data_IF_173427691406
#
_entry.id   IF_173427691406
#
_cell.length_a   1.000
_cell.length_b   1.000
_cell.length_c   1.000
_cell.angle_alpha   90.00
_cell.angle_beta   90.00
_cell.angle_gamma   90.00
#
_symmetry.space_group_name_H-M   'P 1'
#
loop_
_entity.id
_entity.type
_entity.pdbx_description
1 polymer ?
#
# COMPACT_ATOMS: atom_id res chain seq x y z
N UNK A 1 -4.66 30.93 -3.45
CA UNK A 1 -4.39 29.31 -4.18
C UNK A 1 -3.07 28.69 -3.97
N UNK A 2 -2.96 27.80 -3.41
CA UNK A 2 -1.49 27.41 -4.00
C UNK A 2 -1.65 26.03 -5.11
N UNK A 3 -1.33 26.33 -6.10
CA UNK A 3 -1.26 25.39 -7.30
C UNK A 3 -0.12 24.13 -6.83
N UNK A 4 -0.93 22.90 -7.05
CA UNK A 4 -0.20 21.32 -6.98
C UNK A 4 0.74 21.19 -8.06
N UNK A 5 0.36 21.06 -9.25
CA UNK A 5 0.86 20.79 -10.62
C UNK A 5 1.88 22.21 -10.88
N UNK A 6 1.35 22.84 -10.65
CA UNK A 6 2.60 24.13 -11.01
C UNK A 6 3.90 24.53 -10.39
N UNK A 7 4.24 23.30 -9.68
CA UNK A 7 5.50 23.09 -8.94
C UNK A 7 6.18 22.20 -9.49
N UNK A 8 7.52 21.68 -9.60
CA UNK A 8 8.14 20.53 -9.68
C UNK A 8 7.90 19.55 -9.32
N UNK A 9 7.43 18.34 -9.64
CA UNK A 9 7.64 17.17 -9.03
C UNK A 9 8.17 16.68 -7.90
N UNK A 10 7.47 15.94 -6.70
CA UNK A 10 8.50 15.03 -5.78
C UNK A 10 9.52 14.11 -6.34
N UNK A 11 8.80 13.22 -7.15
CA UNK A 11 9.28 12.53 -7.90
C UNK A 11 9.10 12.21 -9.24
N UNK A 12 9.99 12.17 -10.53
CA UNK A 12 9.31 11.88 -11.83
C UNK A 12 10.58 11.27 -12.51
N UNK A 13 9.61 9.86 -13.45
CA UNK A 13 9.93 9.48 -14.42
C UNK A 13 9.38 8.97 -15.74
N UNK A 14 9.78 7.88 -16.10
CA UNK A 14 9.04 7.14 -17.51
C UNK A 14 7.73 6.41 -16.68
N UNK A 15 7.78 6.25 -15.48
CA UNK A 15 6.23 5.55 -15.04
C UNK A 15 5.25 6.30 -14.40
N UNK A 16 5.47 7.71 -14.11
CA UNK A 16 4.97 8.19 -13.62
C UNK A 16 5.68 9.78 -13.19
N UNK A 17 4.42 10.29 -12.12
CA UNK A 17 4.95 11.89 -11.36
C UNK A 17 4.23 11.95 -10.37
N UNK A 18 5.19 12.20 -9.26
CA UNK A 18 4.35 12.36 -7.82
C UNK A 18 4.42 14.09 -7.68
N UNK A 19 3.64 14.68 -7.43
CA UNK A 19 3.62 16.03 -6.56
C UNK A 19 2.75 16.29 -5.08
N UNK A 20 3.68 17.03 -4.40
CA UNK A 20 3.24 17.45 -2.73
C UNK A 20 3.12 18.72 -2.26
N UNK A 21 2.62 19.18 -1.45
CA UNK A 21 2.02 20.10 -0.85
C UNK A 21 2.03 20.01 0.52
N UNK A 22 3.43 20.38 1.31
CA UNK A 22 3.52 20.01 2.52
C UNK A 22 2.91 21.52 3.52
N UNK A 23 3.00 20.44 4.74
CA UNK A 23 2.95 22.46 5.52
C UNK A 23 3.70 23.16 5.79
N UNK A 24 5.25 22.50 5.39
CA UNK A 24 5.76 24.21 4.64
C UNK A 24 5.77 24.65 4.34
N UNK A 25 5.45 24.46 2.95
CA UNK A 25 4.53 25.22 1.79
C UNK A 25 2.97 25.78 1.90
N UNK A 26 2.51 24.91 2.78
CA UNK A 26 1.04 25.44 3.25
C UNK A 26 0.64 26.18 4.85
N UNK A 27 0.75 26.97 5.67
CA UNK A 27 0.41 26.77 7.19
C UNK A 27 -1.09 26.45 7.45
N UNK A 28 -1.62 26.84 6.38
CA UNK A 28 -3.32 26.16 6.49
C UNK A 28 -3.02 24.87 6.98
N UNK A 29 -2.09 23.67 5.90
CA UNK A 29 -2.35 22.15 6.11
C UNK A 29 -0.90 22.09 7.19
N UNK A 30 -0.11 23.01 7.40
CA UNK A 30 0.65 22.58 8.80
C UNK A 30 -0.09 22.71 10.35
N UNK A 31 -1.35 23.54 10.41
CA UNK A 31 -1.89 24.21 11.23
C UNK A 31 -3.57 22.47 10.99
N UNK A 32 -3.42 21.93 10.42
CA UNK A 32 -4.71 20.91 9.82
C UNK A 32 -3.89 19.64 10.49
N UNK A 33 -2.64 19.74 10.28
CA UNK A 33 -1.83 18.11 10.08
C UNK A 33 -2.01 17.43 8.78
N UNK A 34 -1.71 17.91 8.16
CA UNK A 34 -2.42 17.73 6.70
C UNK A 34 -1.78 17.42 5.74
N UNK A 35 -1.15 16.73 4.73
CA UNK A 35 -0.71 17.16 3.38
C UNK A 35 -0.96 16.86 2.18
N UNK A 36 -0.93 17.27 1.16
CA UNK A 36 -1.76 16.86 -0.42
C UNK A 36 -0.91 16.31 -1.05
N UNK A 37 -1.07 15.26 -2.12
CA UNK A 37 -0.19 14.88 -3.03
C UNK A 37 -0.88 14.24 -4.35
N UNK A 38 -0.50 14.60 -5.21
CA UNK A 38 -0.84 14.15 -6.92
C UNK A 38 -0.38 13.27 -7.78
N UNK A 39 -0.43 11.94 -7.65
CA UNK A 39 0.12 11.07 -8.33
C UNK A 39 -0.43 10.60 -9.95
N UNK A 40 0.19 11.04 -10.90
CA UNK A 40 0.20 10.32 -12.14
C UNK A 40 0.66 9.42 -12.62
N UNK A 41 0.36 8.30 -12.36
CA UNK A 41 0.73 6.83 -12.86
C UNK A 41 0.64 6.61 -13.92
N UNK A 42 1.68 6.08 -15.41
CA UNK A 42 1.67 6.07 -16.82
C UNK A 42 0.76 4.42 -16.44
N UNK A 43 -0.02 4.78 -17.79
CA UNK A 43 -0.41 3.09 -18.05
C UNK A 43 0.12 2.28 -17.77
N UNK A 44 -0.03 0.75 -17.20
CA UNK A 44 0.89 -0.37 -17.33
C UNK A 44 1.90 -0.03 -16.02
N UNK A 45 1.71 1.04 -15.43
CA UNK A 45 2.81 1.33 -13.77
C UNK A 45 2.35 1.43 -13.15
N UNK A 46 3.09 1.28 -11.85
CA UNK A 46 2.67 1.25 -10.48
C UNK A 46 3.62 2.16 -9.58
N UNK A 47 3.19 2.66 -8.58
CA UNK A 47 3.83 3.60 -7.62
C UNK A 47 4.38 1.85 -6.56
N UNK A 48 5.94 2.38 -6.60
CA UNK A 48 5.99 1.37 -5.28
C UNK A 48 5.55 0.86 -4.42
N UNK A 49 5.72 -0.40 -3.97
CA UNK A 49 5.48 -0.59 -2.70
C UNK A 49 5.62 0.40 -1.58
N UNK A 50 4.83 1.37 -0.97
CA UNK A 50 5.29 1.98 0.16
C UNK A 50 4.21 2.00 1.56
N UNK A 51 4.86 2.12 2.56
CA UNK A 51 3.95 2.97 3.70
C UNK A 51 3.98 4.45 4.26
N UNK A 52 3.57 5.01 4.77
CA UNK A 52 3.51 6.51 5.58
C UNK A 52 3.54 5.68 7.33
N UNK A 53 4.68 6.28 7.65
CA UNK A 53 5.05 6.20 9.01
C UNK A 53 4.27 6.28 9.89
N UNK A 54 3.34 7.47 9.83
CA UNK A 54 2.39 8.42 11.02
C UNK A 54 0.80 8.56 9.92
N UNK A 55 1.12 8.87 9.12
CA UNK A 55 -0.13 9.85 8.17
C UNK A 55 -1.21 8.49 7.58
N UNK A 56 -2.83 8.90 7.83
CA UNK A 56 -3.47 7.65 7.10
C UNK A 56 -3.91 8.39 5.77
N UNK A 57 -3.56 7.68 4.45
CA UNK A 57 -4.07 7.73 3.59
C UNK A 57 -5.14 8.05 2.76
N UNK A 58 -5.87 9.17 2.17
CA UNK A 58 -6.83 9.33 2.13
C UNK A 58 -6.49 9.23 0.44
N UNK A 59 -6.92 8.26 -0.46
CA UNK A 59 -6.96 8.47 -2.15
C UNK A 59 -7.89 8.35 -2.41
N UNK A 60 -8.19 9.26 -3.45
CA UNK A 60 -9.45 9.43 -4.91
C UNK A 60 -8.85 9.62 -5.82
N UNK A 61 -9.42 8.51 -6.59
CA UNK A 61 -8.88 9.13 -8.53
C UNK A 61 -10.01 9.52 -9.00
N UNK A 62 -9.02 10.11 -9.50
CA UNK A 62 -9.66 11.68 -10.04
C UNK A 62 -9.79 11.09 -11.41
N UNK A 63 -9.22 10.62 -12.03
CA UNK A 63 -8.70 9.65 -13.43
C UNK A 63 -8.28 8.77 -13.64
N UNK A 64 -8.85 7.69 -14.83
CA UNK A 64 -8.37 6.63 -15.39
C UNK A 64 -8.65 5.44 -14.50
N UNK A 65 -8.48 4.12 -14.70
CA UNK A 65 -9.15 3.08 -13.79
C UNK A 65 -7.49 2.18 -13.70
N UNK A 66 -7.40 1.19 -12.24
CA UNK A 66 -6.41 0.26 -12.17
C UNK A 66 -6.91 -0.28 -11.03
N UNK A 67 -6.11 -1.14 -10.30
CA UNK A 67 -6.17 -1.91 -8.58
C UNK A 67 -5.36 -1.00 -7.65
N UNK A 68 -5.66 -1.38 -6.32
CA UNK A 68 -4.82 -1.20 -5.48
C UNK A 68 -4.84 -3.22 -4.63
N UNK A 69 -3.62 -2.61 -4.03
CA UNK A 69 -3.37 -3.22 -3.09
C UNK A 69 -2.35 -2.93 -2.03
N UNK A 70 -3.18 -3.88 -0.83
CA UNK A 70 -2.37 -3.56 0.08
C UNK A 70 -2.05 -4.74 1.48
N UNK A 71 -1.14 -4.43 2.34
CA UNK A 71 -1.42 -5.78 2.91
C UNK A 71 -1.20 -5.33 4.76
N UNK A 72 -2.34 -6.03 5.26
CA UNK A 72 -3.17 -5.60 6.46
C UNK A 72 -3.32 -6.37 7.78
N UNK A 73 -2.09 -6.06 9.08
CA UNK A 73 -2.31 -7.09 9.92
C UNK A 73 -3.94 -6.99 10.63
N UNK A 74 -4.65 -6.56 10.55
CA UNK A 74 -5.89 -6.34 11.33
C UNK A 74 -7.01 -6.94 10.93
N UNK A 75 -7.27 -6.93 9.43
CA UNK A 75 -8.10 -7.37 8.70
C UNK A 75 -7.85 -8.98 9.75
N UNK A 76 -8.89 -9.72 10.34
CA UNK A 76 -9.23 -10.90 10.39
C UNK A 76 -9.68 -11.62 9.39
N UNK A 77 -8.94 -12.69 8.72
CA UNK A 77 -9.18 -13.42 7.06
C UNK A 77 -11.03 -13.41 7.13
N UNK A 78 -12.08 -12.76 6.46
CA UNK A 78 -13.15 -12.73 6.43
C UNK A 78 -12.91 -12.26 4.38
N UNK A 79 -13.08 -12.83 3.92
CA UNK A 79 -14.69 -14.29 3.58
C UNK A 79 -15.55 -13.70 3.06
N UNK A 80 -15.26 -13.49 1.89
CA UNK A 80 -16.22 -13.55 0.71
C UNK A 80 -15.86 -14.04 -1.11
N UNK A 81 -14.64 -13.52 -1.09
CA UNK A 81 -14.23 -13.95 -2.32
C UNK A 81 -13.43 -15.16 -2.70
N UNK A 82 -12.65 -14.98 -1.81
CA UNK A 82 -11.80 -16.49 -2.10
C UNK A 82 -12.57 -18.01 -1.49
N UNK A 83 -13.40 -17.73 -0.40
CA UNK A 83 -14.45 -18.87 -0.33
C UNK A 83 -15.23 -19.50 -0.97
N UNK A 84 -15.81 -18.86 -2.12
CA UNK A 84 -16.47 -18.80 -3.20
C UNK A 84 -16.06 -19.89 -4.45
N UNK A 85 -14.52 -19.94 -4.98
CA UNK A 85 -13.70 -20.53 -5.23
C UNK A 85 -13.37 -21.98 -4.61
N UNK A 86 -13.05 -21.60 -3.24
CA UNK A 86 -12.60 -23.26 -3.11
C UNK A 86 -13.87 -24.15 -2.33
N UNK A 87 -15.19 -23.41 -2.31
CA UNK A 87 -16.91 -24.65 -2.16
C UNK A 87 -16.70 -24.99 -3.27
N UNK A 88 -16.13 -24.70 -4.77
CA UNK A 88 -16.49 -25.59 -5.89
C UNK A 88 -15.93 -26.78 -6.06
N UNK A 89 -14.43 -26.67 -5.52
CA UNK A 89 -13.68 -27.87 -5.62
C UNK A 89 -13.64 -28.75 -4.32
N UNK A 90 -14.06 -28.36 -3.20
CA UNK A 90 -14.24 -29.20 -1.71
C UNK A 90 -15.75 -29.91 -1.66
N UNK A 91 -16.78 -30.01 -2.22
CA UNK A 91 -18.05 -30.33 -2.36
C UNK A 91 -18.13 -32.51 -2.16
N UNK A 92 -16.57 -32.92 -1.85
CA UNK A 92 -16.67 -34.48 -1.93
C UNK A 92 -16.06 -35.02 -1.07
N UNK A 93 -15.59 -34.28 0.15
CA UNK A 93 -14.33 -34.60 0.91
C UNK A 93 -14.73 -33.91 2.27
N UNK A 94 -15.52 -34.53 2.96
CA UNK A 94 -16.27 -33.72 4.51
C UNK A 94 -17.04 -34.91 5.14
N UNK A 95 -16.28 -35.73 5.28
CA UNK A 95 -16.76 -36.87 6.22
C UNK A 95 -15.02 -37.16 7.12
N UNK A 96 -14.46 -37.46 8.19
CA UNK A 96 -13.32 -37.16 8.86
C UNK A 96 -12.41 -36.18 8.81
N UNK A 97 -12.13 -35.32 9.76
CA UNK A 97 -11.72 -35.68 10.95
C UNK A 97 -12.31 -34.37 11.75
N UNK A 98 -12.65 -35.36 12.95
CA UNK A 98 -13.31 -34.50 14.10
C UNK A 98 -12.36 -34.86 15.09
N UNK A 99 -11.73 -34.09 16.19
CA UNK A 99 -11.04 -34.14 16.96
C UNK A 99 -9.64 -33.55 16.40
N UNK A 100 -8.74 -32.15 17.27
CA UNK A 100 -8.58 -32.16 18.69
C UNK A 100 -8.56 -30.64 19.30
N UNK A 101 -9.89 -30.50 20.46
CA UNK A 101 -9.61 -29.45 21.23
C UNK A 101 -8.64 -30.15 22.40
N UNK A 102 -7.34 -29.13 22.09
CA UNK A 102 -6.52 -29.15 23.66
C UNK A 102 -5.76 -27.78 23.88
N UNK A 103 -5.36 -27.05 24.55
CA UNK A 103 -4.33 -25.97 25.28
C UNK A 103 -3.06 -26.08 24.41
N UNK A 104 -2.85 -24.69 23.91
CA UNK A 104 -1.20 -24.45 23.95
C UNK A 104 -1.33 -22.86 23.76
N UNK A 105 -0.50 -22.80 25.51
CA UNK A 105 0.09 -21.52 25.72
C UNK A 105 0.09 -19.98 24.90
N UNK A 106 -0.41 -18.72 25.44
CA UNK A 106 -0.40 -17.95 24.92
C UNK A 106 0.72 -17.15 24.36
N UNK A 107 1.48 -17.93 23.86
CA UNK A 107 2.37 -17.44 22.14
C UNK A 107 1.48 -16.01 21.55
N UNK A 108 2.22 -15.21 21.40
CA UNK A 108 2.07 -14.54 20.17
C UNK A 108 1.55 -14.75 19.66
N UNK A 109 0.70 -14.85 18.80
CA UNK A 109 -0.15 -15.44 17.49
C UNK A 109 0.68 -14.59 16.50
N UNK A 110 1.43 -15.24 15.79
CA UNK A 110 1.81 -14.25 14.81
C UNK A 110 1.41 -13.61 13.74
N UNK A 111 1.79 -12.59 13.70
CA UNK A 111 1.23 -11.43 13.23
C UNK A 111 1.16 -11.57 11.31
N UNK A 112 -0.30 -12.22 11.42
CA UNK A 112 -0.23 -12.42 9.91
C UNK A 112 -0.82 -11.26 9.35
N UNK A 113 -0.23 -10.92 7.77
CA UNK A 113 -0.81 -9.89 6.99
C UNK A 113 -1.63 -10.48 6.07
N UNK A 114 -2.83 -9.93 5.60
CA UNK A 114 -3.44 -10.28 4.73
C UNK A 114 -3.65 -9.14 3.60
N UNK A 115 -4.15 -9.55 2.51
CA UNK A 115 -3.84 -9.20 1.15
C UNK A 115 -5.16 -8.58 1.24
N UNK A 116 -5.49 -7.38 1.17
CA UNK A 116 -6.79 -6.33 1.16
C UNK A 116 -6.08 -5.58 -0.84
N UNK A 117 -6.86 -6.03 -1.56
CA UNK A 117 -7.31 -6.00 -2.86
C UNK A 117 -8.41 -5.13 -3.24
N UNK A 118 -8.63 -3.94 -4.02
CA UNK A 118 -10.10 -4.07 -5.38
C UNK A 118 -9.58 -3.33 -6.25
N UNK A 119 -10.74 -3.19 -7.20
CA UNK A 119 -9.99 -2.66 -8.69
C UNK A 119 -10.62 -0.81 -8.41
N UNK A 120 -10.08 -0.11 -8.92
CA UNK A 120 -10.33 1.68 -8.72
C UNK A 120 -10.20 1.81 -10.10
N UNK A 121 -10.98 2.71 -10.07
CA UNK A 121 -12.01 4.16 -11.21
C UNK A 121 -12.24 5.30 -10.67
N UNK A 122 -12.40 6.28 -11.45
CA UNK A 122 -12.85 7.65 -11.01
C UNK A 122 -13.94 7.53 -10.49
N UNK A 123 -13.88 8.24 -9.04
CA UNK A 123 -14.35 8.41 -8.35
C UNK A 123 -14.51 7.52 -6.70
N UNK A 124 -13.36 6.42 -7.17
CA UNK A 124 -12.81 5.46 -5.86
C UNK A 124 -11.95 6.31 -5.15
N UNK A 125 -12.78 6.14 -3.58
CA UNK A 125 -11.66 6.81 -2.46
C UNK A 125 -11.18 5.29 -1.99
N UNK A 126 -10.17 5.52 -1.40
CA UNK A 126 -9.06 4.26 -0.90
C UNK A 126 -8.64 5.02 0.41
N UNK A 127 -8.68 3.94 1.63
CA UNK A 127 -7.97 4.66 3.09
C UNK A 127 -7.06 3.61 3.63
N UNK A 128 -5.72 4.20 2.92
CA UNK A 128 -4.94 3.14 3.78
C UNK A 128 -4.46 3.90 5.11
N UNK A 129 -4.41 2.92 6.32
CA UNK A 129 -3.94 3.65 7.13
C UNK A 129 -2.43 3.50 7.20
N UNK A 130 -1.73 4.22 8.78
CA UNK A 130 -0.26 4.25 8.59
C UNK A 130 0.37 3.01 8.92
N UNK A 131 1.38 3.18 8.49
CA UNK A 131 1.74 1.57 8.35
C UNK A 131 1.39 0.41 7.78
N UNK A 132 0.82 0.57 6.88
CA UNK A 132 0.09 -0.39 6.14
C UNK A 132 0.70 -0.09 4.76
N UNK A 133 1.47 -1.52 3.90
CA UNK A 133 2.54 -1.50 2.60
C UNK A 133 0.98 -1.20 2.08
N UNK A 134 1.33 -0.14 0.69
CA UNK A 134 0.26 -0.53 -0.18
C UNK A 134 0.70 -0.09 -1.47
N UNK A 135 0.34 -0.42 -2.64
CA UNK A 135 0.85 -0.07 -4.57
C UNK A 135 -0.88 0.25 -4.99
N UNK A 136 -0.70 1.01 -5.67
CA UNK A 136 -1.83 1.46 -7.14
C UNK A 136 -0.71 1.14 -8.16
N UNK A 137 -1.81 0.66 -8.86
CA UNK A 137 -1.05 0.19 -9.88
C UNK A 137 -2.83 0.53 -11.05
N UNK A 138 -1.68 1.47 -12.37
CA UNK A 138 -2.84 1.75 -13.12
C UNK A 138 -2.91 0.73 -14.23
N UNK A 139 -3.90 0.57 -15.12
CA UNK A 139 -4.35 -0.29 -16.20
C UNK A 139 -3.43 -0.21 -17.36
N UNK A 140 -3.33 -1.12 -17.95
CA UNK A 140 -2.87 -1.21 -19.59
C UNK A 140 -3.11 -0.36 -20.33
N UNK A 141 -4.57 0.18 -20.19
CA UNK A 141 -5.50 0.33 -21.16
C UNK A 141 -4.88 1.90 -21.58
N UNK A 142 -5.20 2.66 -19.89
CA UNK A 142 -5.15 4.72 -19.49
C UNK A 142 -4.15 4.57 -18.12
N UNK A 143 -3.48 5.63 -17.97
CA UNK A 143 -2.80 6.14 -16.99
C UNK A 143 -4.02 6.85 -15.81
N UNK A 144 -3.28 6.68 -14.50
CA UNK A 144 -4.33 7.00 -13.49
C UNK A 144 -3.89 8.12 -12.84
N UNK A 145 -4.89 9.15 -12.22
CA UNK A 145 -4.60 9.72 -11.43
C UNK A 145 -5.28 9.94 -10.10
N UNK A 146 -4.43 10.13 -9.29
CA UNK A 146 -4.99 10.05 -7.92
C UNK A 146 -4.50 11.16 -6.91
N UNK A 147 -5.47 11.94 -6.15
CA UNK A 147 -4.65 13.08 -5.55
C UNK A 147 -5.02 12.15 -3.82
N UNK A 148 -4.36 12.46 -3.18
CA UNK A 148 -3.92 11.68 -1.59
C UNK A 148 -3.94 12.89 -0.75
N UNK A 149 -4.83 12.99 0.13
CA UNK A 149 -4.95 13.45 1.59
C UNK A 149 -4.20 12.59 2.74
N UNK A 150 -3.01 13.07 3.38
CA UNK A 150 -2.08 12.87 4.43
C UNK A 150 -2.62 13.24 5.60
N UNK A 151 -3.71 12.83 6.47
CA UNK A 151 -4.13 12.79 7.66
C UNK A 151 -2.91 12.79 8.84
N UNK A 152 -2.37 13.41 9.46
CA UNK A 152 -1.86 13.28 10.54
C UNK A 152 -0.14 13.08 10.16
N UNK A 153 0.22 13.92 9.06
CA UNK A 153 1.35 14.38 7.84
C UNK A 153 2.33 15.19 8.91
N UNK A 154 2.26 15.78 9.89
CA UNK A 154 3.29 15.94 10.53
C UNK A 154 4.37 15.26 11.04
N UNK A 155 5.61 15.12 10.92
CA UNK A 155 6.81 13.89 10.93
C UNK A 155 7.05 13.10 10.37
N UNK A 156 5.63 12.86 9.45
CA UNK A 156 5.32 11.72 8.46
C UNK A 156 6.32 11.09 8.00
N UNK A 157 6.37 10.32 7.17
CA UNK A 157 8.14 9.91 6.58
C UNK A 157 7.10 8.52 5.46
N UNK A 158 7.41 8.81 4.34
CA UNK A 158 7.23 8.03 3.19
C UNK A 158 8.15 7.00 3.08
N UNK A 159 7.93 5.80 2.97
CA UNK A 159 8.96 4.64 3.12
C UNK A 159 8.72 3.63 2.30
N UNK A 160 9.07 4.16 0.87
CA UNK A 160 9.63 2.73 0.06
C UNK A 160 9.92 1.38 -0.14
N UNK A 161 9.53 0.41 0.02
CA UNK A 161 10.10 -1.22 0.05
C UNK A 161 10.77 -1.27 -0.80
N UNK A 162 10.46 -1.22 -2.08
CA UNK A 162 10.85 -1.61 -3.18
C UNK A 162 11.65 -0.59 -4.18
N UNK A 163 12.50 -0.49 -5.15
CA UNK A 163 13.28 0.43 -6.16
C UNK A 163 14.60 1.12 -5.67
N UNK A 164 15.19 1.99 -6.04
CA UNK A 164 16.43 2.63 -5.74
C UNK A 164 16.72 2.95 -4.00
N UNK A 165 15.18 3.61 -3.57
CA UNK A 165 14.92 4.45 -2.24
C UNK A 165 14.74 3.47 -1.20
N UNK A 166 14.77 1.80 -1.63
CA UNK A 166 14.49 1.51 -0.40
C UNK A 166 15.50 1.10 0.72
N UNK A 167 15.36 0.81 2.15
CA UNK A 167 15.72 0.85 3.04
C UNK A 167 16.66 -0.47 3.05
N UNK A 168 16.40 -1.44 2.16
CA UNK A 168 16.55 -3.15 1.71
C UNK A 168 18.13 -2.56 0.95
N UNK A 169 18.43 -1.73 0.27
CA UNK A 169 19.72 -1.36 -0.23
C UNK A 169 20.96 -0.93 0.43
N UNK A 170 20.23 -0.43 1.97
CA UNK A 170 21.05 0.12 2.77
C UNK A 170 21.79 -0.98 3.68
N UNK A 171 21.07 -2.35 3.27
CA UNK A 171 22.06 -3.78 3.91
C UNK A 171 22.81 -3.89 3.61
N UNK A 172 23.90 -4.29 4.29
CA UNK A 172 25.12 -4.75 3.63
C UNK A 172 24.93 -6.36 3.46
N UNK A 173 25.60 -7.43 2.90
CA UNK A 173 25.69 -8.48 2.10
C UNK A 173 25.46 -9.56 3.36
N UNK A 174 26.07 -9.26 4.39
CA UNK A 174 26.25 -10.36 5.63
C UNK A 174 24.41 -9.97 5.97
N UNK A 175 23.93 -9.18 6.25
CA UNK A 175 22.95 -8.41 6.70
C UNK A 175 21.72 -9.13 5.84
N UNK A 176 21.33 -8.64 4.04
CA UNK A 176 20.92 -9.53 3.48
C UNK A 176 20.92 -11.18 3.71
N UNK A 177 22.29 -11.90 3.62
CA UNK A 177 22.18 -13.07 3.95
C UNK A 177 21.69 -13.52 4.93
N UNK A 178 21.72 -13.01 5.95
CA UNK A 178 21.03 -13.26 7.46
C UNK A 178 19.18 -12.94 7.06
N UNK A 179 18.87 -11.90 6.65
CA UNK A 179 17.09 -11.57 6.50
C UNK A 179 16.63 -12.48 5.74
N UNK A 180 17.15 -13.07 4.25
CA UNK A 180 16.50 -13.67 3.46
C UNK A 180 17.08 -14.95 3.21
N UNK A 181 17.89 -15.21 4.01
CA UNK A 181 18.85 -16.84 3.61
C UNK A 181 19.83 -16.55 2.57
N UNK A 182 20.52 -17.41 2.02
CA UNK A 182 22.11 -17.01 1.31
C UNK A 182 21.79 -16.92 -0.45
N UNK A 183 20.57 -16.97 -0.31
CA UNK A 183 19.78 -17.11 -2.24
C UNK A 183 19.33 -15.60 -2.62
N UNK A 184 19.08 -14.92 -1.78
CA UNK A 184 18.34 -13.36 -2.30
C UNK A 184 18.94 -11.94 -3.14
N UNK A 185 21.00 -12.69 -2.76
CA UNK A 185 21.54 -11.38 -3.31
C UNK A 185 21.65 -11.70 -4.99
N UNK A 186 20.63 -11.31 -5.27
CA UNK A 186 20.95 -10.63 -6.77
C UNK A 186 19.95 -8.97 -7.32
#
# INVERSE_FOLDING_TARGET
PSSLTGKSPYFSNNHGKLFELTGDECRHLKKLDLQIGLANITRGSMIAPNYNTRATKLAVVLQGSGYFEMACPHVSGGGSSERREREREHGRRREEEQGEEEHGERGEKARRYHKVRAQVREGSVIVIPASHPATIVASEGESLAVVCFFVGANHDEKVFLAGRNSPLRQLDDPAKKLVFGGSAAR
#
